data_IF_615780133408
#
_entry.id   IF_615780133408
#
_cell.length_a   1.000
_cell.length_b   1.000
_cell.length_c   1.000
_cell.angle_alpha   90.00
_cell.angle_beta   90.00
_cell.angle_gamma   90.00
#
_symmetry.space_group_name_H-M   'P 1'
#
loop_
_entity.id
_entity.type
_entity.pdbx_description
1 polymer ?
#
# COMPACT_ATOMS: atom_id res chain seq x y z
N UNK A 1 -38.75 2.91 -12.97
CA UNK A 1 -37.44 2.70 -12.72
C UNK A 1 -37.13 1.08 -12.86
N UNK A 2 -36.42 0.53 -13.58
CA UNK A 2 -36.17 -0.83 -13.51
C UNK A 2 -35.19 -1.65 -12.94
N UNK A 3 -35.69 -2.04 -11.89
CA UNK A 3 -34.49 -2.56 -11.03
C UNK A 3 -33.49 -3.68 -11.87
N UNK A 4 -34.14 -4.43 -12.82
CA UNK A 4 -32.69 -4.50 -13.89
C UNK A 4 -31.53 -4.26 -14.65
N UNK A 5 -31.99 -3.24 -14.37
CA UNK A 5 -30.75 -2.02 -14.45
C UNK A 5 -29.34 -1.25 -13.84
N UNK A 6 -30.02 -1.98 -12.48
CA UNK A 6 -29.19 -1.87 -11.53
C UNK A 6 -28.48 -2.12 -11.23
N UNK A 7 -28.65 -3.68 -11.31
CA UNK A 7 -27.78 -4.78 -10.81
C UNK A 7 -26.53 -4.62 -11.76
N UNK A 8 -26.39 -4.42 -13.34
CA UNK A 8 -25.44 -4.59 -13.84
C UNK A 8 -24.80 -3.15 -13.90
N UNK A 9 -25.12 -1.71 -13.06
CA UNK A 9 -24.67 -0.76 -12.54
C UNK A 9 -23.77 -1.19 -11.91
N UNK A 10 -23.98 -1.62 -10.45
CA UNK A 10 -23.87 -1.82 -9.29
C UNK A 10 -22.76 -2.83 -9.52
N UNK A 11 -22.33 -3.69 -10.42
CA UNK A 11 -21.41 -4.44 -10.50
C UNK A 11 -20.56 -4.12 -11.32
N UNK A 12 -21.16 -3.13 -12.42
CA UNK A 12 -19.65 -1.83 -12.86
C UNK A 12 -18.67 -1.04 -11.79
N UNK A 13 -19.64 -0.49 -11.26
CA UNK A 13 -18.98 0.30 -9.86
C UNK A 13 -18.39 -0.49 -8.88
N UNK A 14 -18.62 -1.71 -8.58
CA UNK A 14 -18.21 -2.49 -7.34
C UNK A 14 -16.66 -3.12 -8.17
N UNK A 15 -16.40 -3.40 -9.34
CA UNK A 15 -15.48 -3.73 -10.31
C UNK A 15 -14.33 -2.29 -10.66
N UNK A 16 -14.77 -1.17 -10.59
CA UNK A 16 -14.39 -0.13 -10.87
C UNK A 16 -13.48 0.29 -9.58
N UNK A 17 -14.15 0.18 -8.03
CA UNK A 17 -13.43 0.30 -7.02
C UNK A 17 -12.53 -0.41 -6.75
N UNK A 18 -12.78 -1.92 -6.97
CA UNK A 18 -12.21 -2.94 -6.88
C UNK A 18 -10.65 -2.72 -7.95
N UNK A 19 -10.48 -2.22 -8.88
CA UNK A 19 -9.82 -1.70 -9.58
C UNK A 19 -8.71 -0.93 -8.84
N UNK A 20 -9.55 0.38 -8.78
CA UNK A 20 -9.09 1.89 -8.00
C UNK A 20 -8.33 1.17 -6.87
N UNK A 21 -8.80 0.54 -5.68
CA UNK A 21 -7.98 0.29 -4.64
C UNK A 21 -6.65 -0.77 -4.91
N UNK A 22 -6.59 -2.01 -5.84
CA UNK A 22 -5.44 -2.02 -6.55
C UNK A 22 -4.41 -1.46 -7.17
N UNK A 23 -4.69 -0.32 -7.83
CA UNK A 23 -3.98 0.45 -8.16
C UNK A 23 -3.38 1.06 -7.25
N UNK A 24 -4.30 1.63 -6.11
CA UNK A 24 -3.61 2.21 -5.34
C UNK A 24 -2.75 1.55 -3.97
N UNK A 25 -3.14 0.50 -3.64
CA UNK A 25 -2.44 -0.24 -2.74
C UNK A 25 -0.62 -0.59 -3.69
N UNK A 26 -1.02 -0.92 -5.00
CA UNK A 26 0.26 -1.04 -5.67
C UNK A 26 1.33 0.14 -5.83
N UNK A 27 0.83 1.37 -6.02
CA UNK A 27 1.27 2.74 -6.55
C UNK A 27 1.96 2.91 -4.52
N UNK A 28 1.22 2.86 -3.62
CA UNK A 28 1.57 3.32 -2.28
C UNK A 28 2.58 2.04 -1.90
N UNK A 29 2.54 0.62 -2.01
CA UNK A 29 3.44 -0.26 -1.47
C UNK A 29 4.89 0.07 -2.55
N UNK A 30 5.03 0.63 -3.41
CA UNK A 30 6.18 0.55 -4.06
C UNK A 30 6.98 2.04 -3.19
N UNK A 31 6.05 2.65 -2.57
CA UNK A 31 6.94 4.11 -2.17
C UNK A 31 7.13 3.44 -0.74
N UNK A 32 5.68 2.29 -0.25
CA UNK A 32 6.48 2.20 1.51
C UNK A 32 8.22 1.40 1.10
N UNK A 33 7.64 0.39 0.16
CA UNK A 33 9.32 -0.26 -0.11
C UNK A 33 10.64 0.81 -0.50
N UNK A 34 10.24 1.74 -1.12
CA UNK A 34 11.37 2.32 -1.35
C UNK A 34 12.39 2.89 -0.58
N UNK A 35 11.26 3.36 0.83
CA UNK A 35 11.59 4.13 1.74
C UNK A 35 12.14 2.94 2.60
N UNK A 36 11.57 1.75 2.77
CA UNK A 36 12.06 0.89 3.58
C UNK A 36 13.50 0.62 2.88
N UNK A 37 13.85 0.67 1.93
CA UNK A 37 15.33 0.13 1.21
C UNK A 37 15.95 1.61 1.45
N UNK A 38 15.46 2.61 1.31
CA UNK A 38 16.66 3.63 1.25
C UNK A 38 16.81 3.96 2.67
N UNK A 39 15.92 4.06 3.76
CA UNK A 39 16.50 3.74 4.93
C UNK A 39 17.39 2.76 5.73
N UNK A 40 17.42 1.65 4.78
CA UNK A 40 17.91 0.72 5.43
C UNK A 40 17.56 0.01 6.27
N UNK A 41 16.39 -0.24 6.45
CA UNK A 41 15.14 -0.78 7.54
C UNK A 41 15.14 -2.23 6.96
N UNK A 42 15.12 -3.15 7.76
CA UNK A 42 15.55 -4.92 7.21
C UNK A 42 15.14 -5.60 8.55
N UNK A 43 14.66 -6.76 8.37
CA UNK A 43 14.22 -7.58 9.68
C UNK A 43 12.69 -7.53 10.09
N UNK A 44 11.90 -8.36 11.02
CA UNK A 44 10.63 -8.61 11.18
C UNK A 44 10.36 -7.48 11.93
N UNK A 45 9.28 -6.71 11.53
CA UNK A 45 8.22 -5.76 11.56
C UNK A 45 7.23 -6.97 12.08
N UNK A 46 5.90 -5.70 13.10
CA UNK A 46 4.87 -6.55 13.52
C UNK A 46 3.86 -5.46 13.63
N UNK A 47 2.89 -5.31 12.51
CA UNK A 47 1.66 -4.55 12.64
C UNK A 47 0.38 -4.78 13.38
N UNK A 48 0.24 -3.96 14.55
CA UNK A 48 -0.39 -4.04 15.62
C UNK A 48 -1.61 -3.56 14.70
N UNK A 49 -2.90 -3.89 14.24
CA UNK A 49 -4.47 -3.52 14.94
C UNK A 49 -4.52 -2.37 15.25
N UNK A 50 -5.35 -1.54 15.70
CA UNK A 50 -6.53 -0.67 16.56
C UNK A 50 -7.29 -2.08 17.49
N UNK A 51 -6.88 -1.95 18.75
CA UNK A 51 -7.38 -2.48 19.74
C UNK A 51 -7.73 -1.28 21.22
N UNK A 52 -9.06 -1.46 21.27
CA UNK A 52 -9.57 -0.51 22.36
C UNK A 52 -9.41 -1.24 23.69
N UNK A 53 -9.16 -2.39 23.87
CA UNK A 53 -9.32 -2.82 25.23
C UNK A 53 -8.40 -2.80 25.86
N UNK A 54 -7.09 -2.49 24.84
CA UNK A 54 -5.65 -2.48 25.18
C UNK A 54 -4.85 -1.16 25.61
N UNK A 55 -6.36 -0.21 24.71
CA UNK A 55 -6.03 1.42 25.16
C UNK A 55 -5.46 1.53 23.49
N UNK A 56 -4.97 1.28 22.48
CA UNK A 56 -4.72 1.03 20.97
C UNK A 56 -5.59 1.80 20.24
N UNK A 57 -5.47 3.24 20.18
CA UNK A 57 -6.59 3.41 19.02
C UNK A 57 -6.29 3.61 17.82
N UNK A 58 -4.91 3.55 17.28
CA UNK A 58 -4.31 4.03 16.10
C UNK A 58 -3.10 2.69 15.86
N UNK A 59 -3.39 1.82 14.41
CA UNK A 59 -2.28 0.59 14.38
C UNK A 59 -1.17 1.22 14.40
N UNK A 60 -0.29 0.42 14.94
CA UNK A 60 1.55 0.91 15.11
C UNK A 60 2.27 -0.44 14.78
N UNK A 61 3.15 0.13 13.63
CA UNK A 61 4.51 -0.27 13.71
C UNK A 61 5.39 -0.82 13.62
N UNK A 62 5.72 -1.93 14.76
CA UNK A 62 6.81 -2.29 15.72
C UNK A 62 7.88 -3.03 14.85
N UNK A 63 9.28 -2.34 15.66
CA UNK A 63 10.20 -3.19 14.88
C UNK A 63 10.36 -4.27 15.84
N UNK A 64 10.96 -4.96 15.28
CA UNK A 64 11.57 -6.68 16.55
C UNK A 64 12.85 -6.80 16.07
N UNK A 65 13.47 -6.40 14.78
CA UNK A 65 15.08 -6.92 14.92
C UNK A 65 15.82 -5.14 14.41
N UNK A 66 15.23 -4.01 13.98
CA UNK A 66 15.52 -2.98 13.79
C UNK A 66 15.36 -2.07 14.64
N UNK A 67 16.11 -0.55 14.75
CA UNK A 67 15.67 0.55 15.97
C UNK A 67 14.43 0.91 15.56
N UNK A 68 13.44 0.57 16.59
CA UNK A 68 12.58 1.28 16.32
C UNK A 68 12.07 2.75 15.94
N UNK A 69 12.96 4.10 16.57
CA UNK A 69 13.53 5.27 16.07
C UNK A 69 13.67 5.67 14.59
N UNK A 70 14.49 4.59 13.97
CA UNK A 70 14.34 4.95 12.41
C UNK A 70 13.04 4.09 12.09
N UNK A 71 12.32 3.58 12.38
CA UNK A 71 10.69 3.29 12.02
C UNK A 71 10.05 4.82 11.84
N UNK A 72 10.30 5.40 13.12
CA UNK A 72 9.10 6.71 13.52
C UNK A 72 10.04 7.64 12.69
N UNK A 73 11.41 7.36 12.82
CA UNK A 73 12.11 8.99 11.54
C UNK A 73 11.13 9.07 9.94
N UNK A 74 11.20 7.39 9.28
CA UNK A 74 10.90 7.41 8.07
C UNK A 74 9.54 7.51 7.87
N UNK A 75 8.77 6.78 9.17
CA UNK A 75 6.91 6.64 9.17
C UNK A 75 6.22 7.39 9.47
N UNK A 76 5.36 8.37 9.34
CA UNK A 76 4.25 9.14 9.99
C UNK A 76 2.89 8.01 10.16
N UNK A 77 2.13 8.75 11.73
CA UNK A 77 1.02 7.78 12.04
C UNK A 77 0.11 7.65 11.03
N UNK A 78 0.32 8.69 10.00
CA UNK A 78 -0.78 8.35 8.48
C UNK A 78 -0.35 7.49 7.97
N UNK A 79 0.70 7.44 7.79
CA UNK A 79 1.80 6.31 7.03
C UNK A 79 1.30 5.08 7.48
N UNK A 80 1.67 4.32 9.07
CA UNK A 80 1.18 3.51 9.30
C UNK A 80 -0.04 2.97 9.47
N UNK A 81 -1.04 3.99 9.18
CA UNK A 81 -2.95 3.69 9.48
C UNK A 81 -2.97 3.30 7.68
N UNK A 82 -2.31 4.16 7.02
CA UNK A 82 -2.47 3.41 5.64
C UNK A 82 -1.76 2.38 5.37
N UNK A 83 -0.69 1.83 5.10
CA UNK A 83 -0.27 0.30 5.15
C UNK A 83 -1.15 -0.10 6.07
N UNK A 84 -1.67 -0.35 6.94
CA UNK A 84 -2.18 -1.06 7.67
C UNK A 84 -4.16 -1.47 7.02
N UNK A 85 -4.30 -0.42 6.48
CA UNK A 85 -5.54 -0.53 5.64
C UNK A 85 -4.89 -1.24 3.90
N UNK A 86 -4.05 -1.08 3.58
CA UNK A 86 -3.56 -1.59 2.41
C UNK A 86 -3.46 -2.82 2.39
N UNK A 87 -2.67 -3.44 3.68
CA UNK A 87 -2.34 -4.67 4.76
C UNK A 87 -4.20 -5.90 4.83
N UNK A 88 -4.84 -4.73 5.46
CA UNK A 88 -6.23 -5.46 5.37
C UNK A 88 -6.74 -5.67 4.18
N UNK A 89 -6.88 -4.75 3.53
CA UNK A 89 -7.63 -4.74 2.04
C UNK A 89 -7.01 -6.13 1.14
N UNK A 90 -5.71 -6.14 1.42
CA UNK A 90 -4.79 -7.33 0.61
C UNK A 90 -5.24 -8.35 1.18
N UNK A 91 -5.37 -8.57 2.53
CA UNK A 91 -5.40 -10.09 3.38
C UNK A 91 -6.86 -10.52 3.20
N UNK A 92 -7.42 -9.82 2.80
CA UNK A 92 -9.05 -10.08 2.57
C UNK A 92 -9.30 -11.03 0.35
N UNK A 93 -7.71 -10.31 0.37
CA UNK A 93 -7.89 -11.56 -0.91
C UNK A 93 -6.93 -12.63 -1.08
N UNK A 94 -5.99 -12.39 -0.25
CA UNK A 94 -5.03 -13.05 0.16
C UNK A 94 -4.38 -13.83 1.35
N UNK A 95 -4.51 -14.41 1.90
CA UNK A 95 -4.62 -14.95 3.56
C UNK A 95 -2.82 -15.20 3.58
N UNK A 96 -1.72 -14.75 2.92
CA UNK A 96 -0.61 -15.35 3.10
C UNK A 96 -0.22 -14.46 4.44
N UNK A 97 -0.64 -13.25 4.67
CA UNK A 97 0.00 -12.58 5.76
C UNK A 97 -0.54 -12.69 7.13
N UNK A 98 0.18 -12.69 7.96
CA UNK A 98 0.09 -12.06 8.79
C UNK A 98 0.26 -10.99 9.66
N UNK A 99 0.33 -10.39 10.81
CA UNK A 99 0.62 -9.42 11.56
C UNK A 99 2.06 -9.09 11.37
N UNK A 100 3.05 -10.06 11.53
CA UNK A 100 4.26 -10.34 11.71
C UNK A 100 4.79 -10.46 10.18
N UNK A 101 6.23 -9.91 9.74
CA UNK A 101 6.39 -9.89 8.76
C UNK A 101 8.13 -9.09 7.97
N UNK A 102 9.23 -9.48 7.08
CA UNK A 102 9.95 -9.08 7.11
C UNK A 102 9.64 -7.99 6.02
N UNK A 103 10.40 -6.54 6.77
CA UNK A 103 10.15 -5.21 6.27
C UNK A 103 10.82 -5.55 4.48
N UNK A 104 11.78 -5.94 3.78
CA UNK A 104 12.03 -6.05 2.74
C UNK A 104 11.46 -7.49 1.97
N UNK A 105 10.58 -8.23 2.75
CA UNK A 105 9.21 -9.15 1.52
C UNK A 105 8.65 -8.38 1.68
N UNK A 106 7.94 -7.57 1.97
CA UNK A 106 6.41 -6.91 2.12
C UNK A 106 6.48 -6.53 -0.28
N UNK A 107 7.52 -5.66 -0.31
CA UNK A 107 7.38 -5.29 -1.62
C UNK A 107 7.70 -6.99 -2.37
N UNK A 108 8.12 -7.96 -2.19
CA UNK A 108 8.61 -8.54 -3.25
C UNK A 108 7.28 -9.66 -3.23
N UNK A 109 6.47 -9.75 -1.97
CA UNK A 109 5.31 -10.80 -1.86
C UNK A 109 4.26 -10.19 -2.69
N UNK A 110 3.63 -8.79 -2.49
CA UNK A 110 2.73 -8.20 -2.86
C UNK A 110 2.93 -7.61 -4.31
N UNK A 111 4.08 -6.56 -4.62
CA UNK A 111 3.69 -5.91 -5.92
C UNK A 111 3.48 -7.21 -7.11
N UNK A 112 4.30 -8.20 -7.21
CA UNK A 112 4.05 -9.60 -8.31
C UNK A 112 2.41 -9.40 -8.96
N UNK A 113 1.92 -9.84 -7.09
CA UNK A 113 0.71 -10.16 -7.31
C UNK A 113 -0.48 -9.01 -7.74
N UNK A 114 -0.37 -8.07 -7.61
CA UNK A 114 -0.71 -6.21 -7.39
C UNK A 114 -0.44 -6.36 -9.37
N UNK A 115 0.80 -6.42 -9.34
CA UNK A 115 0.48 -6.18 -11.08
C UNK A 115 -0.05 -6.75 -12.04
N UNK A 116 -0.07 -7.95 -11.48
CA UNK A 116 -0.85 -9.37 -12.44
C UNK A 116 -1.93 -9.38 -12.39
N UNK A 117 -2.67 -8.46 -11.32
CA UNK A 117 -3.90 -8.52 -11.39
C UNK A 117 -4.63 -7.53 -12.23
N UNK A 118 -3.80 -6.21 -12.23
CA UNK A 118 -3.68 -5.00 -12.75
C UNK A 118 -3.68 -5.35 -14.03
N UNK A 119 -3.10 -5.99 -14.70
CA UNK A 119 -2.52 -5.80 -15.73
C UNK A 119 -3.74 -7.24 -16.80
N UNK A 120 -4.26 -8.34 -16.04
CA UNK A 120 -5.29 -8.91 -16.13
C UNK A 120 -6.50 -8.07 -16.47
N UNK A 121 -7.07 -6.98 -15.60
CA UNK A 121 -7.30 -6.23 -16.12
C UNK A 121 -7.83 -5.02 -17.04
N UNK A 122 -6.84 -4.99 -17.96
CA UNK A 122 -5.91 -4.12 -18.80
C UNK A 122 -5.15 -3.03 -18.37
N UNK A 123 -4.84 -2.71 -17.18
CA UNK A 123 -4.39 -1.79 -16.75
C UNK A 123 -3.29 -1.59 -16.91
N UNK A 124 -2.51 -1.01 -17.59
CA UNK A 124 -0.76 -1.15 -18.07
C UNK A 124 -0.05 -0.27 -16.81
N UNK A 125 0.90 -1.19 -16.55
CA UNK A 125 1.84 -0.54 -14.87
C UNK A 125 3.15 -0.03 -15.58
N UNK A 126 3.08 0.93 -15.90
CA UNK A 126 4.32 1.57 -15.73
C UNK A 126 5.53 1.64 -14.82
N UNK A 127 6.56 1.08 -14.93
CA UNK A 127 7.69 1.03 -14.23
C UNK A 127 8.44 2.18 -13.96
N UNK A 128 7.63 3.35 -14.37
CA UNK A 128 8.21 4.80 -14.85
C UNK A 128 7.86 5.81 -13.50
N UNK A 129 7.08 5.72 -12.97
CA UNK A 129 6.38 6.35 -11.81
C UNK A 129 7.28 6.38 -10.43
N UNK A 130 8.87 6.18 -10.82
CA UNK A 130 10.18 6.37 -9.44
C UNK A 130 10.27 8.18 -9.85
N UNK A 131 10.53 8.90 -8.85
CA UNK A 131 11.25 10.17 -8.96
C UNK A 131 10.59 11.00 -9.76
N UNK A 132 9.81 12.48 -9.80
CA UNK A 132 9.91 13.49 -10.95
C UNK A 132 8.73 14.61 -10.00
N UNK A 133 8.53 14.59 -8.96
CA UNK A 133 7.83 15.96 -8.47
C UNK A 133 8.66 17.03 -8.26
N UNK A 134 9.74 17.23 -9.65
CA UNK A 134 9.88 18.49 -9.88
C UNK A 134 10.17 18.89 -11.27
N UNK A 135 9.15 18.90 -11.93
CA UNK A 135 9.37 19.36 -13.33
C UNK A 135 9.76 21.19 -12.60
N UNK A 136 10.85 21.63 -12.73
CA UNK A 136 11.08 22.69 -12.67
C UNK A 136 11.12 23.18 -14.29
N UNK A 137 9.77 23.60 -14.68
CA UNK A 137 10.28 24.18 -16.32
C UNK A 137 10.75 25.91 -16.08
N UNK A 138 12.32 25.80 -16.33
CA UNK A 138 12.92 26.90 -16.72
C UNK A 138 13.49 26.60 -17.72
N UNK A 139 12.71 27.04 -19.19
CA UNK A 139 13.12 27.33 -20.18
C UNK A 139 12.27 28.28 -20.96
N UNK A 140 11.84 29.17 -20.70
CA UNK A 140 11.86 30.65 -21.60
C UNK A 140 12.20 31.90 -20.75
N UNK A 141 12.36 33.22 -21.79
CA UNK A 141 12.65 34.40 -20.96
C UNK A 141 14.02 34.65 -20.54
N UNK A 142 14.79 35.05 -21.11
CA UNK A 142 14.92 36.30 -22.07
C UNK A 142 16.52 36.55 -22.39
#
# INVERSE_FOLDING_TARGET
MNFHQLLPQRAGLLRAARLANLAFAYARLRVFAARIADAGIAGPLALQPVDPEVGRFCPVLAAHACSQAVIDEHFLDEDVVELADILAFLREQNDTFGSDFAAEDLAARFLPWLRRELERAGVGVDEATSAGGAARAESAED
#
